data_IF_148190852538
#
_entry.id   IF_148190852538
#
_cell.length_a   1.000
_cell.length_b   1.000
_cell.length_c   1.000
_cell.angle_alpha   90.00
_cell.angle_beta   90.00
_cell.angle_gamma   90.00
#
_symmetry.space_group_name_H-M   'P 1'
#
loop_
_entity.id
_entity.type
_entity.pdbx_description
1 polymer ?
#
# COMPACT_ATOMS: atom_id res chain seq x y z
N UNK A 1 -24.79 9.19 -38.32
CA UNK A 1 -23.71 8.97 -37.80
C UNK A 1 -23.43 9.74 -36.61
N UNK A 2 -22.96 8.90 -35.46
CA UNK A 2 -22.94 10.01 -33.94
C UNK A 2 -21.22 9.18 -33.83
N UNK A 3 -20.27 10.29 -34.01
CA UNK A 3 -19.18 10.33 -33.58
C UNK A 3 -18.61 9.75 -31.97
N UNK A 4 -18.44 8.66 -31.89
CA UNK A 4 -17.59 8.16 -30.51
C UNK A 4 -16.64 8.86 -29.96
N UNK A 5 -16.17 10.12 -29.46
CA UNK A 5 -15.48 10.88 -28.90
C UNK A 5 -14.89 9.73 -27.97
N UNK A 6 -14.17 8.65 -27.55
CA UNK A 6 -13.39 8.17 -26.95
C UNK A 6 -12.91 9.24 -26.12
N UNK A 7 -12.93 9.39 -25.53
CA UNK A 7 -12.64 10.77 -24.11
C UNK A 7 -11.22 9.98 -23.01
N UNK A 8 -9.83 10.15 -23.72
CA UNK A 8 -8.94 9.21 -23.09
C UNK A 8 -8.69 9.99 -22.04
N UNK A 9 -9.28 9.35 -20.53
CA UNK A 9 -9.41 10.52 -19.38
C UNK A 9 -7.61 9.87 -19.40
N UNK A 10 -6.68 10.74 -18.91
CA UNK A 10 -5.62 10.41 -18.01
C UNK A 10 -6.03 10.55 -16.71
N UNK A 11 -5.23 9.03 -16.05
CA UNK A 11 -5.25 8.81 -14.74
C UNK A 11 -4.65 9.72 -13.79
N UNK A 12 -5.10 10.72 -13.02
CA UNK A 12 -4.05 11.50 -12.26
C UNK A 12 -3.44 10.37 -11.52
N UNK A 13 -2.38 10.47 -10.76
CA UNK A 13 -1.34 9.75 -10.16
C UNK A 13 -1.97 9.38 -8.98
N UNK A 14 -3.03 9.75 -8.26
CA UNK A 14 -3.83 9.20 -7.20
C UNK A 14 -4.40 8.20 -7.24
N UNK A 15 -4.98 7.49 -8.74
CA UNK A 15 -5.21 6.43 -9.15
C UNK A 15 -4.36 5.72 -9.24
N UNK A 16 -3.53 5.81 -9.63
CA UNK A 16 -2.15 4.96 -9.58
C UNK A 16 -1.34 4.48 -8.48
N UNK A 17 -1.54 5.14 -7.55
CA UNK A 17 -1.54 4.84 -5.49
C UNK A 17 -2.40 4.02 -5.11
N UNK A 18 -4.06 4.27 -5.72
CA UNK A 18 -4.53 3.08 -5.50
C UNK A 18 -4.49 2.01 -5.53
N UNK A 19 -3.71 1.53 -6.72
CA UNK A 19 -3.64 0.26 -7.33
C UNK A 19 -2.08 -0.48 -6.72
N UNK A 20 -2.01 0.16 -5.37
CA UNK A 20 -1.32 -0.57 -4.04
C UNK A 20 0.35 -0.83 -3.79
N UNK A 21 0.79 0.10 -4.54
CA UNK A 21 2.42 -0.24 -4.31
C UNK A 21 2.95 1.66 -3.82
N UNK A 22 2.86 1.75 -2.52
CA UNK A 22 3.35 3.21 -2.40
C UNK A 22 5.11 2.45 -1.59
N UNK A 23 5.88 3.52 -1.89
CA UNK A 23 7.48 2.96 -1.80
C UNK A 23 7.96 3.89 -0.52
N UNK A 24 9.14 3.42 0.27
CA UNK A 24 9.50 3.64 0.61
C UNK A 24 11.39 3.57 1.31
N UNK A 25 12.03 3.88 1.16
CA UNK A 25 13.62 3.60 1.33
C UNK A 25 13.03 3.21 2.67
N UNK A 26 14.22 1.71 3.23
CA UNK A 26 14.12 1.14 4.58
C UNK A 26 14.84 2.48 5.79
N UNK A 27 15.48 3.60 5.22
CA UNK A 27 16.15 4.76 6.38
C UNK A 27 15.25 5.48 6.07
N UNK A 28 14.40 6.32 6.97
CA UNK A 28 14.15 7.33 7.83
C UNK A 28 13.70 8.58 6.44
N UNK A 29 14.02 8.16 4.95
CA UNK A 29 13.21 9.11 4.35
C UNK A 29 12.29 8.48 3.00
N UNK A 30 11.33 9.37 3.06
CA UNK A 30 10.52 9.18 2.03
C UNK A 30 10.73 9.28 1.05
N UNK A 31 11.69 8.85 0.48
CA UNK A 31 12.09 8.51 -1.13
C UNK A 31 11.95 7.37 -1.62
N UNK A 32 11.81 7.55 -3.18
CA UNK A 32 12.19 6.37 -4.12
C UNK A 32 13.54 6.23 -4.68
N UNK A 33 13.77 4.88 -4.70
CA UNK A 33 15.00 4.31 -4.98
C UNK A 33 15.68 5.23 -6.09
N UNK A 34 17.05 5.68 -6.01
CA UNK A 34 17.82 6.47 -7.07
C UNK A 34 17.36 8.20 -6.95
N UNK A 35 16.17 8.21 -6.47
CA UNK A 35 15.87 9.96 -6.37
C UNK A 35 17.01 10.64 -5.90
N UNK A 36 17.28 10.80 -4.67
CA UNK A 36 17.98 11.37 -4.04
C UNK A 36 19.44 11.53 -4.70
N UNK A 37 19.98 10.58 -5.62
CA UNK A 37 21.29 10.31 -6.09
C UNK A 37 21.20 11.28 -7.18
N UNK A 38 20.04 11.37 -7.85
CA UNK A 38 19.70 11.78 -9.56
C UNK A 38 19.83 13.61 -9.13
N UNK A 39 20.06 13.89 -10.15
CA UNK A 39 20.17 15.18 -10.24
C UNK A 39 18.93 15.76 -10.83
N UNK A 40 18.18 17.16 -11.10
CA UNK A 40 17.60 17.42 -12.06
C UNK A 40 17.62 17.07 -14.07
N UNK A 41 16.80 16.30 -14.45
CA UNK A 41 16.62 16.29 -15.79
C UNK A 41 16.69 14.30 -15.71
N UNK A 42 17.80 14.10 -14.89
CA UNK A 42 18.46 12.34 -14.71
C UNK A 42 17.37 11.85 -13.94
N UNK A 43 16.58 10.17 -14.36
CA UNK A 43 16.17 9.43 -13.89
C UNK A 43 16.28 8.92 -12.58
N UNK A 44 15.30 8.36 -12.06
CA UNK A 44 14.89 7.67 -10.93
C UNK A 44 14.17 6.70 -11.14
N UNK A 45 13.92 5.61 -9.99
CA UNK A 45 13.57 4.66 -9.93
C UNK A 45 12.18 4.35 -9.46
N UNK A 46 10.84 4.43 -9.65
CA UNK A 46 9.80 3.73 -9.09
C UNK A 46 8.93 2.39 -9.17
N UNK A 47 9.34 1.71 -8.11
CA UNK A 47 8.97 -0.15 -8.43
C UNK A 47 7.24 0.02 -8.62
N UNK A 48 7.00 -0.78 -9.25
CA UNK A 48 5.63 -0.76 -9.97
C UNK A 48 5.18 0.44 -10.89
N UNK A 49 5.55 1.35 -11.36
CA UNK A 49 5.66 2.55 -12.16
C UNK A 49 6.74 2.42 -13.15
N UNK A 50 7.98 2.64 -13.14
CA UNK A 50 9.04 2.18 -13.82
C UNK A 50 9.99 3.61 -13.55
N UNK A 51 10.77 3.59 -14.24
CA UNK A 51 11.98 5.23 -14.81
C UNK A 51 11.46 6.27 -15.35
N UNK A 52 10.98 7.01 -13.86
CA UNK A 52 10.58 8.80 -13.92
C UNK A 52 12.51 9.73 -13.84
N UNK A 53 11.52 10.76 -14.14
CA UNK A 53 12.76 11.74 -14.32
C UNK A 53 12.43 12.68 -13.43
N UNK A 54 13.36 13.32 -12.33
CA UNK A 54 13.65 14.27 -11.58
C UNK A 54 13.52 15.51 -11.75
N UNK A 55 12.66 16.35 -11.72
CA UNK A 55 12.56 18.01 -12.11
C UNK A 55 13.13 18.88 -11.81
N UNK A 56 13.45 18.64 -10.22
CA UNK A 56 14.21 19.82 -9.45
C UNK A 56 14.97 19.24 -8.49
N UNK A 57 15.26 20.15 -7.88
CA UNK A 57 16.16 19.87 -6.43
C UNK A 57 15.75 19.51 -5.30
N UNK A 58 14.44 19.99 -5.16
CA UNK A 58 13.59 19.61 -4.04
C UNK A 58 13.70 18.25 -3.51
N UNK A 59 13.52 17.70 -2.40
CA UNK A 59 13.36 16.40 -1.58
C UNK A 59 11.75 15.81 -2.08
N UNK A 60 12.16 14.53 -2.37
CA UNK A 60 10.79 13.54 -3.28
C UNK A 60 9.72 13.87 -2.47
N UNK A 61 8.76 14.40 -3.18
CA UNK A 61 7.10 14.13 -2.88
C UNK A 61 6.51 13.23 -3.86
N UNK A 62 5.61 12.33 -3.27
CA UNK A 62 4.59 11.32 -3.99
C UNK A 62 3.66 12.06 -4.52
N UNK A 63 2.98 13.65 -3.81
CA UNK A 63 2.40 13.88 -4.88
C UNK A 63 3.03 14.73 -5.87
N UNK A 64 3.76 15.09 -6.35
CA UNK A 64 4.38 15.11 -7.74
C UNK A 64 4.30 14.51 -8.95
N UNK A 65 3.73 15.00 -9.78
CA UNK A 65 3.90 14.17 -11.32
C UNK A 65 4.98 14.21 -11.71
N UNK A 66 6.17 13.05 -11.64
CA UNK A 66 7.18 12.71 -12.39
C UNK A 66 6.89 12.69 -13.49
N UNK A 67 7.37 13.27 -14.95
CA UNK A 67 8.01 12.33 -15.99
C UNK A 67 8.56 10.99 -16.18
N UNK A 68 6.92 10.45 -16.73
CA UNK A 68 7.48 8.56 -16.82
C UNK A 68 8.50 8.38 -18.25
N UNK A 69 9.22 7.99 -18.17
CA UNK A 69 10.54 7.66 -19.08
C UNK A 69 10.41 6.74 -19.94
N UNK A 70 10.07 5.45 -19.02
CA UNK A 70 9.98 3.56 -19.17
C UNK A 70 8.79 3.17 -18.36
N UNK A 71 7.95 3.25 -18.72
CA UNK A 71 6.78 2.35 -17.64
C UNK A 71 6.53 0.79 -17.38
N UNK A 72 7.93 0.10 -18.32
CA UNK A 72 8.14 -1.31 -18.54
C UNK A 72 6.99 -1.71 -19.08
N UNK A 73 7.14 -3.36 -19.16
CA UNK A 73 5.52 -3.69 -19.90
C UNK A 73 4.58 -4.31 -19.27
N UNK A 74 3.97 -3.95 -18.50
CA UNK A 74 2.72 -5.08 -17.85
C UNK A 74 1.77 -5.58 -18.98
N UNK A 75 1.63 -6.98 -18.28
CA UNK A 75 0.74 -8.16 -19.03
C UNK A 75 -0.26 -8.74 -17.81
N UNK A 76 -1.29 -8.80 -18.40
CA UNK A 76 -2.74 -9.31 -17.55
C UNK A 76 -2.79 -10.68 -17.61
N UNK A 77 -3.38 -11.80 -16.73
CA UNK A 77 -3.77 -12.58 -16.84
C UNK A 77 -5.14 -13.24 -16.13
N UNK A 78 -6.34 -13.37 -16.43
CA UNK A 78 -7.40 -13.39 -15.72
C UNK A 78 -8.16 -15.11 -15.77
N UNK A 79 -8.64 -15.39 -14.73
CA UNK A 79 -9.71 -16.25 -14.74
C UNK A 79 -10.31 -16.02 -13.97
N UNK A 80 -11.78 -16.86 -13.30
CA UNK A 80 -12.92 -16.41 -12.57
C UNK A 80 -12.74 -16.44 -11.51
N UNK A 81 -11.92 -16.52 -10.86
CA UNK A 81 -11.18 -16.42 -9.31
C UNK A 81 -10.03 -15.59 -8.85
N UNK A 82 -9.19 -15.10 -10.51
CA UNK A 82 -8.05 -14.81 -10.17
C UNK A 82 -7.40 -14.16 -11.24
N UNK A 83 -6.62 -12.71 -10.53
CA UNK A 83 -6.13 -12.30 -11.75
C UNK A 83 -4.30 -11.94 -11.53
N UNK A 84 -3.57 -12.60 -12.45
CA UNK A 84 -2.35 -12.07 -11.77
C UNK A 84 -1.80 -11.03 -13.00
N UNK A 85 -1.20 -10.19 -12.52
CA UNK A 85 -0.40 -8.46 -12.83
C UNK A 85 1.34 -9.27 -13.18
N UNK A 86 1.88 -9.02 -14.57
CA UNK A 86 3.19 -9.25 -14.43
C UNK A 86 3.74 -7.61 -14.90
N UNK A 87 4.63 -7.12 -14.17
CA UNK A 87 5.28 -6.35 -14.75
C UNK A 87 6.91 -6.16 -15.31
N UNK A 88 7.28 -6.20 -16.12
CA UNK A 88 8.87 -6.16 -16.40
C UNK A 88 9.54 -5.18 -16.91
N UNK A 89 10.32 -4.83 -15.85
CA UNK A 89 11.36 -3.65 -16.40
C UNK A 89 12.79 -3.88 -16.30
N UNK A 90 13.34 -3.32 -17.63
CA UNK A 90 15.06 -3.54 -17.51
C UNK A 90 15.58 -1.89 -18.15
N UNK A 91 15.85 -1.51 -16.93
CA UNK A 91 16.33 -0.22 -16.46
C UNK A 91 17.79 0.19 -16.74
N UNK A 92 17.85 1.31 -17.61
CA UNK A 92 19.50 1.90 -17.25
C UNK A 92 20.38 2.10 -16.13
N UNK A 93 19.37 2.31 -15.59
CA UNK A 93 20.39 2.01 -13.82
C UNK A 93 20.65 1.00 -13.35
N UNK A 94 20.72 -0.15 -14.01
CA UNK A 94 21.03 -1.78 -13.78
C UNK A 94 20.25 -2.26 -12.88
N UNK A 95 18.79 -1.73 -12.48
CA UNK A 95 17.62 -2.58 -11.83
C UNK A 95 16.17 -2.83 -12.88
N UNK A 96 16.84 -3.95 -12.95
CA UNK A 96 15.62 -4.40 -13.91
C UNK A 96 14.69 -5.82 -12.49
N UNK A 97 13.94 -6.05 -13.38
CA UNK A 97 12.91 -7.35 -12.41
C UNK A 97 11.54 -7.37 -13.01
N UNK A 98 11.37 -9.03 -12.84
CA UNK A 98 9.94 -9.34 -13.28
C UNK A 98 9.04 -9.41 -11.71
N UNK A 99 8.69 -8.51 -11.96
CA UNK A 99 7.11 -8.33 -10.69
C UNK A 99 6.30 -9.42 -10.98
N UNK A 100 5.22 -10.45 -10.21
CA UNK A 100 4.07 -10.82 -10.75
C UNK A 100 3.30 -10.71 -9.10
N UNK A 101 2.10 -9.97 -9.34
CA UNK A 101 0.88 -9.25 -8.06
C UNK A 101 0.26 -10.43 -8.36
N UNK A 102 -1.09 -11.62 -8.06
CA UNK A 102 -1.43 -12.53 -7.86
C UNK A 102 -2.95 -11.65 -6.99
N UNK A 103 -3.78 -11.68 -7.26
CA UNK A 103 -5.07 -11.54 -6.50
C UNK A 103 -6.33 -12.40 -7.06
N UNK A 104 -6.50 -12.91 -5.79
CA UNK A 104 -7.00 -14.63 -5.61
C UNK A 104 -8.61 -14.65 -4.83
N UNK A 105 -9.65 -15.13 -5.14
CA UNK A 105 -10.01 -14.90 -3.98
C UNK A 105 -9.68 -17.30 -3.26
N UNK A 106 -10.48 -17.41 -2.40
CA UNK A 106 -10.20 -18.67 -1.85
C UNK A 106 -11.63 -19.72 -2.63
N UNK A 107 -11.57 -20.32 -2.33
CA UNK A 107 -12.84 -20.94 -3.03
C UNK A 107 -14.16 -21.32 -1.86
N UNK A 108 -15.31 -21.31 -1.66
CA UNK A 108 -16.18 -20.82 -0.60
C UNK A 108 -15.61 -20.11 0.60
N UNK A 109 -14.73 -19.32 0.73
CA UNK A 109 -14.34 -18.86 1.72
C UNK A 109 -14.58 -17.40 1.39
N UNK A 110 -15.01 -16.03 2.45
CA UNK A 110 -14.75 -15.09 1.74
C UNK A 110 -13.28 -14.78 2.03
N UNK A 111 -12.46 -15.05 1.54
CA UNK A 111 -10.98 -14.48 1.66
C UNK A 111 -10.78 -14.42 0.70
N UNK A 112 -10.34 -12.86 0.23
CA UNK A 112 -9.09 -12.80 -1.19
C UNK A 112 -7.63 -12.55 -0.33
N UNK A 113 -6.87 -12.82 -1.36
CA UNK A 113 -5.11 -12.94 -1.15
C UNK A 113 -4.62 -12.74 -2.37
N UNK A 114 -3.78 -11.73 -1.89
CA UNK A 114 -2.47 -10.56 -2.89
C UNK A 114 -1.29 -11.40 -2.80
N UNK A 115 -0.84 -11.93 -3.67
CA UNK A 115 0.40 -12.94 -3.65
C UNK A 115 1.21 -11.76 -4.19
N UNK A 116 2.81 -11.87 -3.81
CA UNK A 116 3.29 -10.93 -5.05
C UNK A 116 4.71 -11.74 -5.08
N UNK A 117 5.65 -11.72 -5.78
CA UNK A 117 6.73 -12.67 -6.81
C UNK A 117 7.57 -11.73 -7.01
N UNK A 118 8.77 -11.04 -6.70
CA UNK A 118 9.74 -10.17 -7.28
C UNK A 118 10.62 -11.12 -7.75
N UNK A 119 11.17 -11.01 -9.09
CA UNK A 119 12.64 -11.87 -9.13
C UNK A 119 13.36 -10.76 -9.63
N UNK A 120 14.88 -10.28 -9.21
CA UNK A 120 15.38 -8.96 -9.49
C UNK A 120 16.35 -9.89 -10.88
N UNK A 121 16.17 -9.22 -11.94
CA UNK A 121 16.85 -9.82 -12.99
C UNK A 121 17.57 -8.53 -13.59
N UNK A 122 18.37 -7.58 -12.63
CA UNK A 122 19.16 -6.79 -13.11
C UNK A 122 20.52 -7.01 -12.17
N UNK A 123 21.55 -5.99 -12.14
CA UNK A 123 22.76 -6.25 -11.61
C UNK A 123 22.56 -5.44 -9.95
N UNK A 124 21.93 -4.39 -9.82
CA UNK A 124 21.65 -3.83 -8.27
C UNK A 124 20.67 -4.40 -7.76
N UNK A 125 20.83 -4.24 -6.10
CA UNK A 125 20.44 -5.04 -5.28
C UNK A 125 18.81 -3.91 -5.58
N UNK A 126 17.76 -4.93 -5.43
CA UNK A 126 15.79 -3.85 -5.13
C UNK A 126 16.29 -3.89 -3.21
N UNK A 127 15.77 -2.59 -2.92
CA UNK A 127 16.18 -2.34 -1.64
C UNK A 127 14.55 -1.44 -1.23
N UNK A 128 13.70 -1.79 -1.09
CA UNK A 128 12.33 -0.74 -0.47
C UNK A 128 11.67 -1.28 0.45
N UNK A 129 10.56 -0.68 0.70
CA UNK A 129 9.61 -1.04 1.46
C UNK A 129 8.22 -0.81 0.64
N UNK A 130 7.36 -1.59 1.21
CA UNK A 130 6.40 -1.66 0.23
C UNK A 130 4.87 -1.95 1.30
N UNK A 131 3.35 -1.37 1.33
CA UNK A 131 2.77 -1.60 1.83
C UNK A 131 1.25 -1.33 0.61
N UNK A 132 0.40 -2.16 0.96
CA UNK A 132 -1.15 -1.90 0.78
C UNK A 132 -1.95 -0.73 1.29
N UNK A 133 -2.06 -0.35 0.13
CA UNK A 133 -3.01 1.42 0.85
C UNK A 133 -4.74 0.93 0.65
N UNK A 134 -5.06 -0.01 1.59
CA UNK A 134 -6.48 -0.44 1.85
C UNK A 134 -7.72 0.15 2.45
N UNK A 135 -8.30 0.86 1.76
CA UNK A 135 -9.58 1.88 2.06
C UNK A 135 -10.73 1.15 1.95
N UNK A 136 -10.81 0.56 3.31
CA UNK A 136 -11.80 0.28 4.03
C UNK A 136 -12.88 1.06 4.47
N UNK A 137 -13.99 0.52 3.45
CA UNK A 137 -15.51 1.03 3.62
C UNK A 137 -16.25 0.03 4.07
N UNK A 138 -17.52 0.36 4.95
CA UNK A 138 -18.19 -0.46 5.51
C UNK A 138 -19.71 -0.10 5.78
N UNK A 139 -20.43 -0.33 4.54
CA UNK A 139 -21.64 0.22 5.09
C UNK A 139 -22.39 1.52 4.07
N UNK A 140 -21.46 2.57 3.70
CA UNK A 140 -21.06 3.44 3.39
C UNK A 140 -21.21 4.11 5.16
N UNK A 141 -20.72 3.53 5.86
CA UNK A 141 -20.43 4.32 7.47
C UNK A 141 -19.15 5.23 7.59
N UNK A 142 -19.63 6.36 7.68
CA UNK A 142 -18.70 7.44 8.34
C UNK A 142 -17.73 7.07 9.06
N UNK A 143 -16.25 7.50 9.25
CA UNK A 143 -15.29 7.22 9.81
C UNK A 143 -16.08 7.52 11.60
N UNK A 144 -15.98 6.71 12.41
CA UNK A 144 -16.69 7.35 13.87
C UNK A 144 -17.14 6.49 14.57
N UNK A 145 -17.68 6.76 15.82
CA UNK A 145 -17.61 5.51 16.81
C UNK A 145 -17.48 3.79 16.79
N UNK A 146 -18.67 3.91 15.63
CA UNK A 146 -18.85 2.52 15.14
C UNK A 146 -17.62 2.02 14.51
N UNK A 147 -16.96 2.26 14.07
CA UNK A 147 -15.48 1.62 13.47
C UNK A 147 -14.14 1.41 14.39
N UNK A 148 -13.26 0.19 14.64
CA UNK A 148 -12.39 0.18 15.20
C UNK A 148 -11.41 -0.48 14.71
N UNK A 149 -10.15 -0.31 14.76
CA UNK A 149 -8.53 -1.05 14.51
C UNK A 149 -7.95 -1.71 15.52
N UNK A 150 -7.93 -2.90 15.53
CA UNK A 150 -7.51 -3.80 16.89
C UNK A 150 -6.37 -4.66 15.80
N UNK A 151 -5.03 -4.31 16.64
CA UNK A 151 -3.83 -5.26 16.78
C UNK A 151 -3.89 -6.26 17.70
N UNK A 152 -2.34 -6.84 17.26
CA UNK A 152 -2.03 -8.11 18.07
C UNK A 152 -1.28 -7.73 19.61
N UNK A 153 -0.75 -6.30 19.20
CA UNK A 153 0.03 -5.71 20.27
C UNK A 153 -0.77 -4.45 20.67
N UNK A 154 -0.24 -3.76 22.22
CA UNK A 154 -0.95 -2.71 22.71
C UNK A 154 0.10 -1.71 21.43
N UNK A 155 -0.65 -0.50 21.06
CA UNK A 155 0.00 0.39 20.03
C UNK A 155 0.26 1.64 20.52
N UNK A 156 1.49 2.47 20.06
CA UNK A 156 1.15 3.91 20.26
C UNK A 156 1.70 4.75 19.01
N UNK A 157 1.05 5.73 19.39
CA UNK A 157 1.34 6.70 18.33
C UNK A 157 2.57 7.66 18.60
N UNK A 158 2.82 7.95 17.54
CA UNK A 158 4.03 8.63 17.12
C UNK A 158 3.67 10.25 17.60
N UNK A 159 2.83 10.70 16.93
CA UNK A 159 1.97 11.92 16.90
C UNK A 159 1.08 11.82 17.34
N UNK A 160 0.23 12.76 18.34
CA UNK A 160 -1.24 12.79 18.90
C UNK A 160 -1.91 12.47 17.84
N UNK A 161 -2.81 11.40 17.98
CA UNK A 161 -4.27 11.21 17.05
C UNK A 161 -5.01 12.62 17.16
N UNK A 162 -5.39 12.63 15.96
CA UNK A 162 -6.78 14.06 15.63
C UNK A 162 -7.96 13.23 15.70
N UNK A 163 -9.05 14.52 15.29
CA UNK A 163 -10.24 13.94 15.03
C UNK A 163 -11.31 13.48 15.76
N UNK A 164 -10.71 12.99 17.18
CA UNK A 164 -11.53 11.95 17.72
C UNK A 164 -11.23 10.81 18.07
N UNK A 165 -9.31 10.62 16.96
CA UNK A 165 -9.41 9.29 17.02
C UNK A 165 -8.17 8.83 18.04
N UNK A 166 -8.27 7.89 18.93
CA UNK A 166 -7.51 7.77 20.27
C UNK A 166 -7.12 6.33 20.26
N UNK A 167 -6.07 5.95 20.85
CA UNK A 167 -6.03 4.41 21.68
C UNK A 167 -6.84 4.12 22.32
N UNK A 168 -7.66 2.53 22.45
CA UNK A 168 -8.07 2.32 23.64
C UNK A 168 -7.33 0.76 23.79
N UNK A 169 -6.83 0.96 24.82
CA UNK A 169 -5.55 -0.71 24.85
C UNK A 169 -5.42 -1.73 23.77
N UNK A 170 -5.96 -2.38 22.86
CA UNK A 170 -5.08 -2.86 21.62
C UNK A 170 -5.88 -2.39 20.14
N UNK A 171 -6.91 -1.43 20.53
CA UNK A 171 -7.49 -0.61 19.49
C UNK A 171 -6.72 0.80 18.62
N UNK A 172 -7.24 1.41 18.12
CA UNK A 172 -7.52 2.97 17.84
C UNK A 172 -9.07 2.51 17.37
N UNK A 173 -9.84 3.85 18.22
CA UNK A 173 -11.26 3.87 18.11
C UNK A 173 -11.21 5.28 18.22
N UNK A 174 -12.91 5.54 17.68
CA UNK A 174 -12.96 6.72 17.38
C UNK A 174 -14.21 7.52 18.47
N UNK A 175 -14.37 8.71 19.35
CA UNK A 175 -15.32 9.15 19.95
C UNK A 175 -15.90 9.84 19.44
N UNK A 176 -16.13 10.28 18.13
CA UNK A 176 -16.88 11.11 17.26
C UNK A 176 -16.85 11.12 15.61
N UNK A 177 -18.48 11.22 15.08
CA UNK A 177 -17.96 10.92 13.43
C UNK A 177 -16.94 12.23 12.80
N UNK A 178 -16.31 11.99 12.05
CA UNK A 178 -15.19 12.72 10.98
C UNK A 178 -16.06 13.41 10.71
N UNK A 179 -16.13 15.19 10.27
CA UNK A 179 -16.33 15.91 9.24
C UNK A 179 -16.11 15.80 8.54
N UNK A 180 -16.08 16.97 7.07
CA UNK A 180 -15.73 16.69 6.16
C UNK A 180 -14.54 17.98 6.29
N UNK A 181 -13.60 16.84 5.82
CA UNK A 181 -11.78 17.35 6.03
C UNK A 181 -11.35 16.90 7.03
N UNK A 182 -11.93 16.17 7.82
CA UNK A 182 -11.38 15.59 8.55
C UNK A 182 -9.58 14.67 8.30
N UNK A 183 -8.96 14.52 9.06
CA UNK A 183 -8.14 13.39 8.87
C UNK A 183 -7.34 13.37 10.64
N UNK A 184 -7.05 12.08 10.54
CA UNK A 184 -5.87 12.01 11.31
C UNK A 184 -4.93 10.60 10.84
N UNK A 185 -3.91 10.53 10.87
CA UNK A 185 -2.38 10.03 10.60
C UNK A 185 -1.41 10.15 11.86
N UNK A 186 -1.04 8.95 12.16
CA UNK A 186 0.87 8.89 12.94
C UNK A 186 1.14 7.82 12.32
N UNK A 187 2.63 7.32 12.58
CA UNK A 187 3.07 6.19 12.85
C UNK A 187 2.65 5.33 13.77
N UNK A 188 2.50 4.10 13.82
CA UNK A 188 2.25 3.63 15.30
C UNK A 188 3.17 2.25 15.33
N UNK A 189 3.50 2.48 16.66
CA UNK A 189 4.88 1.69 17.29
C UNK A 189 4.25 0.89 18.16
N UNK A 190 4.70 -0.30 18.38
CA UNK A 190 4.54 -1.36 19.26
C UNK A 190 4.57 -2.47 19.12
N UNK A 191 4.57 -2.95 17.74
CA UNK A 191 5.43 -3.94 16.89
C UNK A 191 6.36 -4.91 17.48
N UNK A 192 6.81 -5.83 17.23
CA UNK A 192 7.80 -6.41 17.19
C UNK A 192 8.29 -6.75 15.38
N UNK A 193 9.51 -7.68 15.40
CA UNK A 193 9.67 -8.53 14.63
C UNK A 193 9.06 -9.80 13.97
N UNK A 194 8.22 -9.82 14.64
CA UNK A 194 7.71 -11.27 14.44
C UNK A 194 6.71 -11.14 13.80
N UNK A 195 6.52 -11.67 12.25
CA UNK A 195 5.30 -11.90 11.51
C UNK A 195 3.62 -11.73 11.70
N UNK A 196 3.63 -12.19 13.20
CA UNK A 196 2.58 -12.69 13.56
C UNK A 196 1.82 -11.14 14.34
N UNK A 197 2.34 -10.59 14.26
CA UNK A 197 2.19 -8.49 14.46
C UNK A 197 1.67 -8.02 12.80
N UNK A 198 1.40 -8.49 12.26
CA UNK A 198 1.19 -8.09 10.96
C UNK A 198 -0.30 -8.96 11.21
N UNK A 199 -0.95 -8.51 12.13
CA UNK A 199 -2.59 -8.97 11.90
C UNK A 199 -3.48 -7.71 12.47
N UNK A 200 -4.12 -6.98 11.60
CA UNK A 200 -5.27 -6.33 11.55
C UNK A 200 -6.68 -6.46 11.41
N UNK A 201 -7.67 -6.26 12.74
CA UNK A 201 -8.86 -6.09 12.61
C UNK A 201 -9.40 -4.75 11.90
N UNK A 202 -9.80 -4.15 11.08
CA UNK A 202 -11.06 -3.02 10.92
C UNK A 202 -12.35 -3.93 11.21
N UNK A 203 -13.22 -2.71 11.89
CA UNK A 203 -14.62 -3.67 12.01
C UNK A 203 -15.35 -2.40 12.44
N UNK A 204 -16.82 -2.86 11.47
CA UNK A 204 -17.87 -1.61 11.84
C UNK A 204 -18.85 -2.79 13.41
N UNK A 205 -18.64 -1.76 14.36
CA UNK A 205 -19.65 -2.32 15.09
C UNK A 205 -21.24 -2.01 15.20
N UNK A 206 -21.67 -1.30 14.26
CA UNK A 206 -23.05 -1.26 13.71
C UNK A 206 -23.88 -2.71 13.08
N UNK A 207 -22.92 -2.44 11.77
CA UNK A 207 -23.34 -3.58 10.76
C UNK A 207 -22.77 -5.15 11.27
N UNK A 208 -21.92 -5.21 11.91
CA UNK A 208 -21.47 -6.50 12.59
C UNK A 208 -19.94 -6.90 11.36
N UNK A 209 -20.00 -5.69 10.27
CA UNK A 209 -18.59 -6.28 9.40
C UNK A 209 -17.52 -6.10 9.65
N UNK A 210 -16.67 -6.75 9.30
CA UNK A 210 -15.11 -6.88 9.81
C UNK A 210 -14.21 -7.25 8.57
N UNK A 211 -13.08 -6.45 8.40
CA UNK A 211 -11.64 -7.28 8.08
C UNK A 211 -10.40 -7.20 8.19
N UNK A 212 -10.33 -9.02 8.69
CA UNK A 212 -8.79 -9.00 9.55
C UNK A 212 -7.83 -9.09 7.82
N UNK A 213 -6.91 -8.28 8.37
CA UNK A 213 -5.51 -8.47 7.45
C UNK A 213 -4.53 -8.79 7.93
N UNK A 214 -3.72 -9.84 7.08
CA UNK A 214 -2.71 -10.42 7.82
C UNK A 214 -1.33 -10.44 6.65
N UNK A 215 -0.26 -10.08 6.92
CA UNK A 215 0.60 -10.26 6.14
C UNK A 215 1.54 -11.24 6.26
N UNK A 216 2.38 -11.92 5.73
CA UNK A 216 3.52 -13.16 5.78
C UNK A 216 4.93 -12.50 6.18
N UNK A 217 5.27 -11.56 6.13
CA UNK A 217 6.52 -10.65 6.88
C UNK A 217 6.35 -10.20 7.18
N UNK A 218 7.15 -9.49 8.59
CA UNK A 218 7.37 -8.64 9.47
C UNK A 218 6.97 -7.35 9.03
N UNK A 219 6.51 -6.33 10.15
CA UNK A 219 6.24 -5.09 9.75
C UNK A 219 7.72 -4.62 10.28
N UNK A 220 8.22 -3.52 8.54
CA UNK A 220 8.76 -3.03 9.28
C UNK A 220 8.78 -0.94 9.64
N UNK A 221 7.41 -0.96 9.35
CA UNK A 221 6.81 0.15 9.49
C UNK A 221 5.31 0.03 10.06
N UNK A 222 4.64 1.33 10.27
CA UNK A 222 3.18 0.93 10.32
C UNK A 222 2.45 2.53 10.40
N UNK A 223 1.54 2.32 9.65
CA UNK A 223 1.21 3.83 9.45
C UNK A 223 -0.18 4.21 9.64
N UNK A 224 -0.84 4.71 10.63
CA UNK A 224 -2.28 4.82 10.70
C UNK A 224 -2.48 6.01 9.82
N UNK A 225 -3.76 5.59 9.06
CA UNK A 225 -4.13 6.82 8.60
C UNK A 225 -6.12 6.40 8.08
N UNK A 226 -6.77 7.70 8.70
CA UNK A 226 -8.41 7.67 8.45
C UNK A 226 -8.78 9.31 8.56
N UNK A 227 -9.88 9.16 7.29
CA UNK A 227 -10.87 10.10 6.66
C UNK A 227 -12.21 10.11 7.29
N UNK A 228 -13.00 10.76 6.57
CA UNK A 228 -14.32 10.37 6.77
C UNK A 228 -14.81 8.92 5.96
N UNK A 229 -14.12 8.67 4.68
CA UNK A 229 -14.79 7.60 4.15
C UNK A 229 -14.29 6.22 4.64
N UNK A 230 -13.17 6.39 4.86
CA UNK A 230 -12.38 4.73 5.83
C UNK A 230 -11.23 5.59 6.77
N UNK A 231 -10.63 4.31 7.64
CA UNK A 231 -9.72 4.18 8.41
C UNK A 231 -8.81 3.27 8.07
N UNK A 232 -7.61 3.21 7.54
CA UNK A 232 -6.51 2.58 7.17
C UNK A 232 -5.31 2.33 8.02
N UNK A 233 -5.01 1.11 8.81
CA UNK A 233 -3.80 0.58 9.11
C UNK A 233 -2.57 -0.13 8.19
N UNK A 234 -1.82 0.98 7.37
CA UNK A 234 -0.94 0.61 6.66
C UNK A 234 0.86 -0.06 7.03
N UNK A 235 0.42 -1.09 7.15
CA UNK A 235 1.77 -2.05 7.24
C UNK A 235 2.72 -2.68 6.68
N UNK A 236 3.71 -1.63 6.34
CA UNK A 236 5.04 -1.59 5.18
C UNK A 236 5.90 -2.94 5.83
N UNK A 237 5.98 -3.62 4.93
CA UNK A 237 6.96 -5.21 4.96
C UNK A 237 8.31 -4.42 3.79
N UNK A 238 9.65 -4.91 4.38
CA UNK A 238 10.09 -4.59 3.60
C UNK A 238 11.39 -5.69 2.33
N UNK A 239 11.64 -5.17 1.74
CA UNK A 239 11.44 -5.70 -0.03
C UNK A 239 13.07 -5.85 -0.40
N UNK A 240 14.03 -7.16 -0.20
CA UNK A 240 15.57 -6.98 -0.53
C UNK A 240 15.55 -8.15 -1.76
N UNK A 241 15.99 -8.15 -2.41
CA UNK A 241 16.23 -8.73 -3.54
C UNK A 241 17.44 -8.77 -4.11
N UNK A 242 18.26 -9.65 -3.87
CA UNK A 242 19.68 -9.55 -4.46
C UNK A 242 19.57 -9.86 -6.49
N UNK A 243 20.78 -9.54 -6.77
CA UNK A 243 20.31 -10.02 -8.19
C UNK A 243 20.85 -11.73 -8.33
N UNK A 244 19.80 -11.76 -9.32
CA UNK A 244 19.33 -12.92 -9.70
C UNK A 244 18.41 -14.10 -8.60
N UNK A 245 18.08 -12.98 -7.31
CA UNK A 245 17.13 -13.72 -6.78
C UNK A 245 15.80 -13.58 -6.39
N UNK A 246 14.69 -13.92 -5.74
CA UNK A 246 13.52 -13.99 -6.04
C UNK A 246 12.81 -13.70 -5.11
N UNK A 247 11.82 -12.73 -4.16
CA UNK A 247 11.10 -12.76 -3.01
C UNK A 247 9.85 -13.09 -2.98
N UNK A 248 9.22 -13.87 -2.54
CA UNK A 248 7.91 -13.85 -2.50
C UNK A 248 7.12 -13.28 -0.79
N UNK A 249 5.96 -12.61 -1.02
CA UNK A 249 5.16 -12.21 0.03
C UNK A 249 3.75 -11.92 -0.04
N UNK A 250 2.94 -12.37 1.01
CA UNK A 250 1.47 -11.95 0.89
C UNK A 250 1.40 -11.62 1.74
N UNK A 251 -0.40 -10.82 1.26
CA UNK A 251 -1.28 -10.10 2.18
C UNK A 251 -2.76 -11.20 2.08
N UNK A 252 -3.23 -11.08 3.31
CA UNK A 252 -4.62 -11.70 3.34
C UNK A 252 -5.56 -10.98 3.94
N UNK A 253 -6.74 -11.39 3.75
CA UNK A 253 -7.81 -10.00 4.25
C UNK A 253 -9.25 -11.56 3.85
N UNK A 254 -9.11 -11.48 5.45
CA UNK A 254 -11.01 -12.22 5.59
C UNK A 254 -11.67 -11.53 5.88
N UNK A 255 -13.27 -11.56 5.36
CA UNK A 255 -14.37 -10.71 5.11
C UNK A 255 -15.05 -11.41 6.15
N UNK A 256 -15.48 -10.52 7.33
CA UNK A 256 -16.82 -11.53 8.43
C UNK A 256 -17.51 -10.43 8.70
N UNK A 257 -18.69 -10.96 9.39
CA UNK A 257 -20.32 -10.48 9.62
C UNK A 257 -20.57 -11.14 10.50
N UNK A 258 -20.25 -10.52 11.90
CA UNK A 258 -21.20 -11.26 13.08
C UNK A 258 -22.58 -10.89 12.68
N UNK A 259 -23.19 -12.24 13.01
CA UNK A 259 -24.99 -12.39 13.01
C UNK A 259 -25.46 -11.68 14.60
#
# INVERSE_FOLDING_TARGET
MRENTTQNRRRTRSQWEASGISLTRANDSISSPGYDAAKPGEPFFKPGVGVLRRIDDKPYNFNVDYPLIDGGIWTTNASKDRVALTHVLDSPLGIAYKYIKTIRLEPNQPVLVIEHEMKNTGKEVIDFQVYNHDFFVFDETTTGPDISIRFPFVPTALRTLRSGARIDGKSIVFDRIFDAGDTSTSEILGFSSDPSDFDFVVSNARTGASVRQTGSLPLTRLVFWANPLTACPEGYVHILVLPGKTLRWSMRYEFQIKS
#
